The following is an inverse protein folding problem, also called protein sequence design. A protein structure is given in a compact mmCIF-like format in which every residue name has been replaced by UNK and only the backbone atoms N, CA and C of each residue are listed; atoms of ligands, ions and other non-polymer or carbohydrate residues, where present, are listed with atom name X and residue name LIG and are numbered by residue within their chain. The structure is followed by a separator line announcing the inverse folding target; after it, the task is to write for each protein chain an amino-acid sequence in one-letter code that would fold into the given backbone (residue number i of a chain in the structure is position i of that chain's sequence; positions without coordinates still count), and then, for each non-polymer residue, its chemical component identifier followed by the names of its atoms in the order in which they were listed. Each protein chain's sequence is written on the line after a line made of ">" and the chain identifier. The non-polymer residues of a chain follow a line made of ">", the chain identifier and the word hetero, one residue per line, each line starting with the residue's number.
data_IF_476267943436
#
_entry.id   IF_476267943436
#
_cell.length_a   1.000
_cell.length_b   1.000
_cell.length_c   1.000
_cell.angle_alpha   90.00
_cell.angle_beta   90.00
_cell.angle_gamma   90.00
#
_symmetry.space_group_name_H-M   'P 1'
#
loop_
_entity.id
_entity.type
_entity.pdbx_description
1 polymer ?
#
# COMPACT_ATOMS: atom_id res chain seq x y z
N UNK A 1 -10.42 75.75 26.28
CA UNK A 1 -10.95 75.32 24.80
C UNK A 1 -9.91 75.58 24.19
N UNK A 2 -8.29 75.28 24.05
CA UNK A 2 -7.21 76.38 23.85
C UNK A 2 -6.58 75.16 22.78
N UNK A 3 -6.40 73.64 23.09
CA UNK A 3 -5.86 72.70 22.42
C UNK A 3 -5.99 72.50 21.27
N UNK A 4 -7.75 72.90 20.74
CA UNK A 4 -8.21 72.80 19.17
C UNK A 4 -8.06 74.00 18.37
N UNK A 5 -7.49 74.80 19.11
CA UNK A 5 -6.71 76.01 18.03
C UNK A 5 -5.38 75.99 17.46
N UNK A 6 -4.69 75.00 17.55
CA UNK A 6 -3.30 74.91 16.85
C UNK A 6 -3.33 73.96 15.93
N UNK A 7 -3.39 74.03 14.64
CA UNK A 7 -3.47 73.03 13.55
C UNK A 7 -2.19 72.60 13.70
N UNK A 8 -1.11 72.41 14.66
CA UNK A 8 -0.29 71.62 14.87
C UNK A 8 -0.56 70.21 15.78
N UNK A 9 -1.59 70.94 16.82
CA UNK A 9 -2.23 69.84 17.83
C UNK A 9 -2.84 68.75 16.78
N UNK A 10 -4.16 69.03 15.63
CA UNK A 10 -5.31 68.97 15.37
C UNK A 10 -4.69 67.74 13.89
N UNK A 11 -3.65 68.10 13.27
CA UNK A 11 -2.78 67.74 12.77
C UNK A 11 -2.31 66.07 13.28
N UNK A 12 -1.76 66.17 14.48
CA UNK A 12 -0.74 65.35 15.20
C UNK A 12 -1.78 64.60 15.97
N UNK A 13 -2.95 64.62 16.31
CA UNK A 13 -3.76 63.97 16.46
C UNK A 13 -4.87 63.40 15.53
N UNK A 14 -5.10 63.94 14.37
CA UNK A 14 -5.52 63.36 13.00
C UNK A 14 -4.42 61.94 12.58
N UNK A 15 -3.67 62.41 12.94
CA UNK A 15 -2.16 61.69 12.02
C UNK A 15 -1.97 60.21 13.18
N UNK A 16 -2.25 60.56 14.01
CA UNK A 16 -1.62 59.13 15.14
C UNK A 16 -2.99 58.33 14.97
N UNK A 17 -4.64 58.92 14.72
CA UNK A 17 -6.06 58.13 14.93
C UNK A 17 -5.38 57.44 13.68
N UNK A 18 -4.97 58.33 12.16
CA UNK A 18 -4.93 57.72 11.04
C UNK A 18 -3.93 55.71 10.92
N UNK A 19 -2.96 56.29 11.99
CA UNK A 19 -1.97 55.13 12.01
C UNK A 19 -2.88 54.17 13.30
N UNK A 20 -3.30 54.17 14.06
CA UNK A 20 -3.98 53.72 15.21
C UNK A 20 -4.51 52.61 14.05
N UNK A 21 -5.69 53.42 13.13
CA UNK A 21 -6.51 52.85 12.27
C UNK A 21 -6.30 51.98 11.56
N UNK A 22 -4.95 52.03 10.33
CA UNK A 22 -4.28 51.36 9.89
C UNK A 22 -3.33 50.37 10.64
N UNK A 23 -3.36 50.05 11.48
CA UNK A 23 -2.39 49.45 12.62
C UNK A 23 -3.80 47.67 12.86
N UNK A 24 -4.91 48.83 13.29
CA UNK A 24 -6.27 47.65 13.44
C UNK A 24 -6.46 47.43 11.97
N UNK A 25 -6.61 47.64 10.70
CA UNK A 25 -7.04 47.12 9.87
C UNK A 25 -5.65 45.87 9.63
N UNK A 26 -4.32 46.39 9.57
CA UNK A 26 -3.25 45.63 9.16
C UNK A 26 -3.52 44.34 10.55
N UNK A 27 -3.39 44.49 11.26
CA UNK A 27 -3.95 43.55 12.77
C UNK A 27 -4.91 42.54 11.79
N UNK A 28 -5.96 43.10 11.98
CA UNK A 28 -7.27 42.09 11.48
C UNK A 28 -7.19 41.05 9.95
N UNK A 29 -6.54 42.21 8.96
CA UNK A 29 -5.85 41.64 7.97
C UNK A 29 -4.89 40.07 8.10
N UNK A 30 -3.99 40.28 8.76
CA UNK A 30 -3.01 38.93 9.46
C UNK A 30 -3.87 38.05 10.25
N UNK A 31 -4.41 38.76 11.31
CA UNK A 31 -5.39 38.00 12.18
C UNK A 31 -6.38 37.13 11.08
N UNK A 32 -6.93 37.25 10.13
CA UNK A 32 -7.68 36.86 9.17
C UNK A 32 -7.00 35.24 9.18
N UNK A 33 -7.69 34.06 10.23
CA UNK A 33 -7.62 32.79 10.12
C UNK A 33 -6.91 31.71 9.65
N UNK A 34 -5.52 31.58 10.30
CA UNK A 34 -4.76 30.61 9.66
C UNK A 34 -5.81 29.52 10.18
N UNK A 35 -6.40 28.85 8.88
CA UNK A 35 -7.02 28.06 8.79
C UNK A 35 -6.05 27.19 9.60
N UNK A 36 -6.21 25.77 10.58
CA UNK A 36 -4.98 25.02 10.69
C UNK A 36 -4.74 24.39 9.45
N UNK A 37 -3.14 24.50 8.83
CA UNK A 37 -3.10 23.82 7.84
C UNK A 37 -2.99 21.99 7.94
N UNK A 38 -4.33 21.92 7.69
CA UNK A 38 -4.90 20.52 7.49
C UNK A 38 -3.30 20.08 6.48
N UNK A 39 -2.52 19.45 6.84
CA UNK A 39 -1.43 18.68 6.37
C UNK A 39 -1.92 18.70 4.84
N UNK A 40 -1.52 18.59 4.31
CA UNK A 40 -1.96 18.43 2.38
C UNK A 40 -1.50 16.61 2.46
N UNK A 41 -2.91 16.02 1.72
CA UNK A 41 -3.30 14.65 1.59
C UNK A 41 -2.08 13.72 1.61
N UNK A 42 -0.81 14.02 0.99
CA UNK A 42 0.05 13.49 0.50
C UNK A 42 0.76 13.04 1.96
N UNK A 43 0.81 13.97 2.99
CA UNK A 43 1.41 13.42 4.20
C UNK A 43 0.68 12.70 5.27
N UNK A 44 -0.79 12.46 5.03
CA UNK A 44 -1.74 11.13 5.37
C UNK A 44 -0.79 10.07 4.46
N UNK A 45 -0.04 8.83 5.03
CA UNK A 45 0.44 7.98 4.61
C UNK A 45 -1.08 6.70 4.99
N UNK A 46 -2.06 6.81 3.18
CA UNK A 46 -2.86 5.96 3.57
C UNK A 46 -3.92 6.50 2.11
N UNK A 47 -4.08 5.95 1.23
CA UNK A 47 -5.63 5.92 0.19
C UNK A 47 -6.16 6.71 0.94
N UNK A 48 -7.00 7.74 1.25
CA UNK A 48 -8.33 7.89 1.66
C UNK A 48 -9.51 7.70 0.70
N UNK A 49 -9.72 6.89 0.22
CA UNK A 49 -10.87 6.88 -0.38
C UNK A 49 -11.94 7.14 -0.10
N UNK A 50 -12.91 8.51 0.06
CA UNK A 50 -13.70 8.86 0.39
C UNK A 50 -15.32 8.10 -0.17
N UNK A 51 -15.45 6.97 0.55
CA UNK A 51 -16.50 6.33 0.00
C UNK A 51 -17.37 7.05 0.60
N UNK A 52 -18.61 8.15 -0.60
CA UNK A 52 -19.13 9.02 -0.40
C UNK A 52 -21.16 9.15 0.76
N UNK A 53 -20.49 7.68 1.56
CA UNK A 53 -21.55 7.49 2.99
C UNK A 53 -21.11 6.29 3.64
N UNK A 54 -21.36 6.27 4.76
CA UNK A 54 -21.19 5.01 5.51
C UNK A 54 -21.88 3.83 5.44
N UNK A 55 -22.36 3.72 4.73
CA UNK A 55 -23.29 2.98 3.99
C UNK A 55 -23.10 1.97 2.93
N UNK A 56 -22.06 2.21 2.18
CA UNK A 56 -21.56 1.53 0.76
C UNK A 56 -21.15 0.01 1.16
N UNK A 57 -21.14 -0.48 2.05
CA UNK A 57 -20.91 -2.08 2.63
C UNK A 57 -21.49 -2.89 1.76
N UNK A 58 -22.99 -2.32 1.12
CA UNK A 58 -23.72 -3.37 0.63
C UNK A 58 -24.56 -3.06 -0.33
N UNK A 59 -23.55 -3.59 -1.80
CA UNK A 59 -24.36 -3.44 -2.71
C UNK A 59 -26.03 -3.90 -2.50
N UNK A 60 -26.60 -2.92 -3.19
CA UNK A 60 -28.50 -3.02 -2.79
C UNK A 60 -28.75 -3.22 -4.48
N UNK A 61 -29.20 -4.39 -4.98
CA UNK A 61 -29.09 -4.71 -6.70
C UNK A 61 -30.86 -4.18 -6.92
N UNK A 62 -31.32 -3.43 -5.58
CA UNK A 62 -32.69 -2.89 -5.87
C UNK A 62 -32.49 -1.51 -6.52
N UNK A 63 -31.97 -0.98 -5.54
CA UNK A 63 -31.34 0.02 -5.57
C UNK A 63 -31.70 1.26 -7.04
N UNK A 64 -32.09 2.15 -7.71
CA UNK A 64 -31.61 2.31 -9.21
C UNK A 64 -30.60 3.20 -8.95
N UNK A 65 -29.70 2.52 -9.58
CA UNK A 65 -27.82 2.92 -9.65
C UNK A 65 -27.60 4.18 -11.00
N UNK A 66 -27.02 5.04 -11.39
CA UNK A 66 -26.77 5.61 -12.49
C UNK A 66 -25.90 4.62 -13.73
N UNK A 67 -26.85 4.16 -14.67
CA UNK A 67 -26.36 3.27 -15.98
C UNK A 67 -25.59 3.89 -16.98
N UNK A 68 -24.35 3.47 -17.19
CA UNK A 68 -23.67 3.82 -17.92
C UNK A 68 -22.67 2.46 -18.90
N UNK A 69 -23.41 2.93 -20.18
CA UNK A 69 -23.14 2.06 -21.45
C UNK A 69 -21.88 2.64 -22.49
N UNK A 70 -20.39 2.21 -22.30
CA UNK A 70 -19.45 2.57 -23.21
C UNK A 70 -18.93 3.83 -22.84
N UNK A 71 -19.51 3.93 -21.77
CA UNK A 71 -18.82 5.49 -21.17
C UNK A 71 -20.01 6.61 -21.37
N UNK A 72 -21.08 6.30 -21.67
CA UNK A 72 -22.12 7.43 -21.74
C UNK A 72 -23.30 6.93 -20.57
N UNK A 73 -23.88 7.72 -20.58
CA UNK A 73 -25.33 8.09 -19.16
C UNK A 73 -26.69 7.80 -19.96
N UNK A 74 -26.92 6.32 -19.52
CA UNK A 74 -28.45 5.50 -20.27
C UNK A 74 -29.65 5.88 -19.26
N UNK A 75 -29.57 6.47 -18.15
CA UNK A 75 -30.47 6.54 -17.31
C UNK A 75 -30.49 5.86 -16.26
N UNK A 76 -31.28 6.39 -15.52
CA UNK A 76 -30.93 5.24 -13.69
C UNK A 76 -31.95 4.08 -13.98
N UNK A 77 -31.75 2.70 -13.78
CA UNK A 77 -32.15 1.38 -13.84
C UNK A 77 -31.26 0.34 -13.07
N UNK A 78 -31.70 -0.53 -12.72
CA UNK A 78 -31.29 -1.68 -11.47
C UNK A 78 -29.76 -2.14 -12.22
N UNK A 79 -28.52 -2.63 -11.54
CA UNK A 79 -27.63 -3.14 -11.26
C UNK A 79 -27.75 -4.14 -12.40
N UNK A 80 -28.57 -4.61 -12.01
CA UNK A 80 -28.50 -6.45 -13.51
C UNK A 80 -29.04 -5.92 -14.75
N UNK A 81 -30.00 -4.73 -14.82
CA UNK A 81 -30.29 -4.52 -15.92
C UNK A 81 -29.30 -3.95 -16.96
N UNK A 82 -28.68 -2.92 -15.96
CA UNK A 82 -27.33 -2.36 -16.52
C UNK A 82 -26.23 -2.63 -17.39
N UNK A 83 -25.91 -4.37 -16.35
CA UNK A 83 -24.90 -5.34 -16.50
C UNK A 83 -25.57 -5.91 -17.72
N UNK A 84 -26.84 -6.39 -18.23
CA UNK A 84 -26.96 -6.97 -19.30
C UNK A 84 -26.81 -5.91 -20.38
N UNK A 85 -27.22 -4.67 -20.68
CA UNK A 85 -27.11 -3.85 -21.18
C UNK A 85 -25.63 -3.21 -21.87
N UNK A 86 -24.70 -3.83 -21.05
CA UNK A 86 -23.60 -3.60 -21.35
C UNK A 86 -22.61 -4.80 -21.91
N UNK A 87 -23.77 -6.00 -21.82
CA UNK A 87 -23.06 -7.69 -22.57
C UNK A 87 -21.63 -8.09 -21.69
N UNK A 88 -22.27 -7.91 -20.33
CA UNK A 88 -21.57 -8.70 -19.32
C UNK A 88 -22.47 -9.47 -18.66
N UNK A 89 -22.23 -11.14 -18.83
CA UNK A 89 -23.63 -11.91 -18.79
C UNK A 89 -23.47 -12.03 -17.27
N UNK A 90 -24.85 -11.79 -16.72
CA UNK A 90 -25.35 -11.94 -15.44
C UNK A 90 -25.67 -13.21 -14.92
N UNK A 91 -24.33 -13.90 -15.51
CA UNK A 91 -24.09 -15.24 -14.64
C UNK A 91 -23.29 -15.98 -14.57
N UNK A 92 -23.05 -15.84 -12.83
CA UNK A 92 -21.63 -16.37 -12.65
C UNK A 92 -20.61 -15.27 -13.25
N UNK A 93 -20.40 -13.88 -12.97
CA UNK A 93 -18.89 -13.51 -12.62
C UNK A 93 -18.38 -13.94 -11.54
N UNK A 94 -17.37 -14.67 -11.90
CA UNK A 94 -15.74 -15.22 -11.11
C UNK A 94 -15.61 -14.64 -9.54
N UNK A 95 -16.30 -14.07 -8.73
CA UNK A 95 -16.27 -13.68 -7.63
C UNK A 95 -17.49 -13.48 -6.92
N UNK A 96 -17.29 -14.96 -6.21
CA UNK A 96 -18.48 -15.72 -5.44
C UNK A 96 -19.24 -15.37 -4.62
N UNK A 97 -19.81 -14.40 -5.73
CA UNK A 97 -21.59 -13.51 -4.90
C UNK A 97 -22.64 -14.83 -5.08
N UNK A 98 -23.15 -15.34 -4.25
CA UNK A 98 -24.66 -15.99 -4.51
C UNK A 98 -25.55 -15.11 -4.61
N UNK A 99 -27.03 -15.97 -4.64
CA UNK A 99 -28.20 -14.90 -5.27
C UNK A 99 -28.62 -14.24 -3.88
N UNK A 100 -28.33 -14.34 -2.13
CA UNK A 100 -28.10 -13.67 -1.71
C UNK A 100 -27.57 -12.52 -1.50
N UNK A 101 -26.35 -12.03 -1.70
CA UNK A 101 -25.69 -10.96 -1.71
C UNK A 101 -24.27 -11.24 -1.17
N UNK A 102 -24.31 -12.58 -0.51
CA UNK A 102 -23.07 -12.73 0.81
C UNK A 102 -21.95 -13.10 -0.29
N UNK A 103 -20.81 -12.61 0.69
CA UNK A 103 -19.29 -13.31 -0.22
C UNK A 103 -19.16 -14.96 0.26
N UNK A 104 -20.01 -15.83 -0.87
CA UNK A 104 -19.21 -17.19 -0.47
C UNK A 104 -17.92 -17.81 -0.39
N UNK A 105 -17.13 -16.49 -0.75
CA UNK A 105 -15.52 -17.20 -0.89
C UNK A 105 -14.46 -17.17 0.48
N UNK A 106 -15.48 -16.44 1.58
CA UNK A 106 -13.86 -16.82 2.61
C UNK A 106 -14.26 -18.16 3.36
N UNK A 107 -15.27 -19.05 3.35
CA UNK A 107 -15.31 -20.00 4.53
C UNK A 107 -14.80 -21.54 3.57
N UNK A 108 -14.39 -21.61 2.43
CA UNK A 108 -14.56 -23.37 1.92
C UNK A 108 -13.02 -23.14 1.25
N UNK A 109 -12.04 -23.03 1.29
CA UNK A 109 -10.72 -22.59 0.76
C UNK A 109 -9.62 -23.28 1.86
N UNK A 110 -9.89 -23.65 3.30
CA UNK A 110 -9.01 -24.49 3.96
C UNK A 110 -9.39 -25.63 4.12
N UNK A 111 -9.70 -26.48 3.95
CA UNK A 111 -10.55 -27.41 5.00
C UNK A 111 -9.92 -29.25 4.45
N UNK A 112 -9.66 -29.39 3.16
CA UNK A 112 -9.13 -30.70 2.37
C UNK A 112 -8.39 -30.44 1.40
N UNK A 113 -7.31 -30.71 1.65
CA UNK A 113 -6.28 -31.40 1.10
C UNK A 113 -4.86 -31.49 2.20
N UNK A 114 -4.89 -32.35 3.09
CA UNK A 114 -3.58 -32.63 3.61
C UNK A 114 -2.99 -33.76 2.82
N UNK A 115 -2.13 -33.32 2.08
CA UNK A 115 -1.46 -34.59 1.64
C UNK A 115 -0.77 -35.81 2.64
N UNK A 116 -1.15 -36.73 2.06
CA UNK A 116 -0.53 -37.74 2.95
C UNK A 116 1.06 -37.74 3.00
N UNK A 117 1.38 -38.39 4.37
CA UNK A 117 2.80 -38.39 4.31
C UNK A 117 3.34 -39.72 3.60
N UNK A 118 4.70 -39.52 2.83
CA UNK A 118 5.35 -41.07 2.30
C UNK A 118 5.55 -41.61 3.72
N UNK A 119 4.81 -43.03 3.47
CA UNK A 119 5.45 -43.85 4.28
C UNK A 119 6.73 -44.07 4.82
N UNK A 120 7.28 -43.98 6.08
CA UNK A 120 8.86 -44.37 6.38
C UNK A 120 9.20 -45.61 6.55
N UNK A 121 9.89 -45.79 5.25
CA UNK A 121 10.97 -46.89 5.48
C UNK A 121 11.52 -46.88 6.59
N UNK A 122 11.50 -48.33 7.26
CA UNK A 122 12.02 -48.54 8.34
C UNK A 122 13.50 -49.19 8.10
N UNK A 123 14.47 -48.44 8.87
CA UNK A 123 15.86 -48.08 9.19
C UNK A 123 16.03 -49.46 9.87
N UNK A 124 16.63 -50.25 9.56
CA UNK A 124 17.41 -51.63 10.22
C UNK A 124 18.31 -50.80 11.55
N UNK A 125 17.95 -52.35 12.31
CA UNK A 125 18.59 -51.67 14.32
C UNK A 125 19.97 -50.85 13.75
N UNK A 126 20.23 -50.19 15.03
CA UNK A 126 21.75 -49.86 14.80
C UNK A 126 22.57 -50.99 16.00
N UNK A 127 23.50 -51.47 14.22
CA UNK A 127 24.45 -52.33 14.86
C UNK A 127 25.24 -51.10 16.26
N UNK A 128 25.63 -52.15 17.46
CA UNK A 128 26.96 -51.15 18.73
C UNK A 128 27.69 -51.01 17.62
N UNK A 129 28.37 -49.54 17.54
CA UNK A 129 29.16 -49.00 17.25
C UNK A 129 30.35 -48.11 18.78
N UNK A 130 31.83 -48.88 18.85
CA UNK A 130 32.83 -48.46 19.63
C UNK A 130 32.82 -47.02 20.00
N UNK A 131 33.39 -46.52 21.09
CA UNK A 131 33.71 -45.23 21.07
C UNK A 131 34.38 -44.74 20.06
N UNK A 132 34.29 -43.67 19.26
CA UNK A 132 34.66 -42.76 18.56
C UNK A 132 34.35 -41.50 19.03
N UNK A 133 35.94 -40.31 18.92
CA UNK A 133 36.01 -38.86 19.14
C UNK A 133 34.99 -37.97 19.04
N UNK A 134 35.00 -37.25 19.95
CA UNK A 134 34.12 -36.01 20.22
C UNK A 134 32.64 -35.12 19.29
N UNK A 135 31.58 -34.99 19.47
CA UNK A 135 31.02 -34.78 18.39
C UNK A 135 31.47 -33.20 18.18
N UNK A 136 31.47 -32.97 16.32
CA UNK A 136 31.99 -31.47 16.36
C UNK A 136 31.16 -30.74 16.63
N UNK A 137 30.74 -29.41 16.45
CA UNK A 137 30.00 -28.55 16.81
C UNK A 137 28.86 -28.62 16.09
N UNK A 138 27.83 -28.67 16.24
CA UNK A 138 26.28 -28.40 15.38
C UNK A 138 26.36 -27.19 14.74
N UNK A 139 25.92 -27.14 13.44
CA UNK A 139 25.52 -25.69 12.62
C UNK A 139 24.77 -25.23 13.11
N UNK A 140 25.36 -23.71 13.26
CA UNK A 140 24.38 -23.23 13.83
C UNK A 140 23.56 -23.02 13.01
N UNK A 141 22.14 -23.14 13.31
CA UNK A 141 21.26 -22.72 12.58
C UNK A 141 20.60 -21.22 12.44
N UNK A 142 21.19 -21.27 11.19
CA UNK A 142 21.54 -19.79 10.46
C UNK A 142 19.86 -18.99 11.11
N UNK A 143 19.39 -18.26 11.50
CA UNK A 143 17.60 -18.49 12.25
C UNK A 143 17.71 -17.07 10.64
N UNK A 144 17.68 -17.21 9.60
CA UNK A 144 17.15 -16.43 8.50
C UNK A 144 16.12 -15.32 8.67
N UNK A 145 15.99 -13.96 9.32
CA UNK A 145 15.15 -13.36 9.34
C UNK A 145 13.75 -13.43 8.33
N UNK A 146 12.55 -13.27 9.16
CA UNK A 146 11.32 -13.90 8.44
C UNK A 146 10.40 -12.49 8.57
N UNK A 147 9.89 -11.87 7.27
CA UNK A 147 9.58 -10.71 7.31
C UNK A 147 8.20 -10.58 6.60
N UNK A 148 7.27 -9.37 6.68
CA UNK A 148 6.17 -9.32 5.68
C UNK A 148 6.66 -8.80 4.09
N UNK A 149 6.35 -9.38 3.19
CA UNK A 149 6.80 -9.28 1.74
C UNK A 149 5.76 -8.37 1.36
N UNK A 150 5.85 -7.13 0.80
CA UNK A 150 4.82 -5.74 -0.06
C UNK A 150 5.42 -5.81 -1.58
N UNK A 151 4.56 -5.83 -2.33
CA UNK A 151 4.95 -5.07 -3.70
C UNK A 151 4.01 -4.29 -4.04
N UNK A 152 4.55 -3.63 -4.89
CA UNK A 152 4.24 -2.09 -5.35
C UNK A 152 3.67 -2.34 -6.96
N UNK A 153 2.38 -2.09 -7.13
CA UNK A 153 1.90 -2.09 -8.86
C UNK A 153 0.54 -1.33 -8.44
N UNK A 154 0.44 -1.13 -9.61
CA UNK A 154 -1.12 -0.18 -9.68
C UNK A 154 -1.25 0.97 -8.55
N UNK A 155 -0.21 1.56 -8.42
CA UNK A 155 -0.23 2.77 -7.61
C UNK A 155 -0.53 2.18 -5.90
N UNK A 156 -0.72 0.92 -5.66
CA UNK A 156 -0.87 0.67 -4.62
C UNK A 156 0.06 -0.39 -3.70
N UNK A 157 0.28 -0.40 -2.25
CA UNK A 157 0.80 -1.77 -1.85
C UNK A 157 -0.19 -2.69 -1.28
N UNK A 158 0.33 -4.29 -1.96
CA UNK A 158 -0.11 -5.18 -1.82
C UNK A 158 0.85 -5.95 -0.61
N UNK A 159 0.31 -6.34 0.34
CA UNK A 159 0.75 -7.89 1.24
C UNK A 159 1.02 -9.06 0.43
N UNK A 160 2.00 -9.47 0.50
CA UNK A 160 1.84 -11.34 0.01
C UNK A 160 1.47 -12.34 1.60
N UNK A 161 0.89 -12.90 1.71
CA UNK A 161 0.68 -13.92 2.79
C UNK A 161 1.67 -14.68 3.17
N UNK A 162 1.87 -14.22 4.52
CA UNK A 162 2.48 -15.13 5.30
C UNK A 162 4.41 -14.11 6.03
N UNK A 163 4.81 -14.44 6.52
CA UNK A 163 6.53 -13.55 6.72
C UNK A 163 7.17 -14.79 6.00
N UNK A 164 8.13 -14.19 5.02
CA UNK A 164 9.09 -14.92 4.40
C UNK A 164 10.78 -14.36 4.32
N UNK A 165 11.32 -15.11 4.04
CA UNK A 165 12.71 -14.49 3.80
C UNK A 165 13.29 -13.66 2.94
N UNK A 166 14.29 -12.63 2.83
CA UNK A 166 14.00 -11.33 2.00
C UNK A 166 14.60 -12.01 0.28
N UNK A 167 15.00 -13.14 0.17
CA UNK A 167 15.60 -14.15 -0.83
C UNK A 167 14.22 -14.60 -1.64
N UNK A 168 13.53 -14.93 -0.57
CA UNK A 168 11.80 -15.44 -1.30
C UNK A 168 10.95 -14.16 -1.44
N UNK A 169 11.28 -13.49 -1.09
CA UNK A 169 10.47 -11.96 -1.67
C UNK A 169 11.42 -11.38 -2.78
N UNK A 170 12.48 -11.31 -3.05
CA UNK A 170 12.94 -11.03 -4.43
C UNK A 170 12.85 -11.59 -5.58
N UNK A 171 12.87 -12.79 -4.94
CA UNK A 171 12.19 -13.96 -6.02
C UNK A 171 10.72 -13.79 -6.63
N UNK A 172 10.00 -13.80 -5.62
CA UNK A 172 8.70 -13.65 -5.73
C UNK A 172 8.06 -12.39 -6.58
N UNK A 173 8.66 -11.43 -6.18
CA UNK A 173 8.58 -9.94 -6.68
C UNK A 173 9.08 -9.75 -7.99
N UNK A 174 10.13 -9.48 -8.13
CA UNK A 174 10.90 -9.81 -9.39
C UNK A 174 11.57 -11.10 -10.35
N UNK A 175 11.68 -12.29 -9.98
CA UNK A 175 11.59 -13.45 -11.39
C UNK A 175 10.94 -13.36 -12.15
N UNK A 176 12.09 -13.52 -13.06
CA UNK A 176 11.60 -13.15 -14.83
C UNK A 176 10.85 -11.72 -15.12
N UNK A 177 11.03 -10.95 -14.45
CA UNK A 177 10.65 -9.74 -14.68
C UNK A 177 12.35 -8.99 -15.02
N UNK A 178 12.27 -8.15 -16.59
CA UNK A 178 12.81 -7.52 -16.96
C UNK A 178 13.30 -5.76 -17.00
N UNK A 179 13.74 -5.00 -15.89
CA UNK A 179 13.23 -3.83 -15.93
C UNK A 179 13.66 -3.05 -17.23
N UNK A 180 13.41 -1.55 -17.64
CA UNK A 180 13.72 -0.89 -18.51
C UNK A 180 14.97 0.09 -18.02
N UNK A 181 15.76 0.46 -19.05
CA UNK A 181 16.66 1.87 -18.66
C UNK A 181 15.82 2.69 -18.71
N UNK A 182 15.91 3.01 -17.09
CA UNK A 182 15.58 4.36 -16.19
C UNK A 182 14.52 3.85 -15.65
N UNK A 183 13.55 2.57 -15.91
CA UNK A 183 12.96 2.31 -14.87
C UNK A 183 13.09 2.01 -13.38
N UNK A 184 12.34 1.21 -12.60
CA UNK A 184 12.61 0.77 -11.57
C UNK A 184 11.31 0.29 -10.81
N UNK A 185 11.32 -1.53 -10.50
CA UNK A 185 10.05 -1.83 -9.87
C UNK A 185 10.12 -1.73 -8.19
N UNK A 186 8.90 -1.49 -7.63
CA UNK A 186 9.85 -0.93 -6.08
C UNK A 186 8.94 -2.62 -5.20
N UNK A 187 9.80 -2.93 -4.30
CA UNK A 187 9.01 -3.82 -3.12
C UNK A 187 9.53 -3.42 -1.78
N UNK A 188 9.10 -4.07 -0.82
CA UNK A 188 9.22 -3.95 0.34
C UNK A 188 9.57 -5.31 1.24
N UNK A 189 10.40 -5.44 2.03
CA UNK A 189 10.76 -6.69 2.68
C UNK A 189 10.61 -6.28 4.56
N UNK A 190 9.72 -6.16 5.24
CA UNK A 190 9.86 -5.50 6.28
C UNK A 190 9.96 -4.37 6.43
N UNK A 191 11.06 -3.70 6.78
CA UNK A 191 11.26 -2.26 6.73
C UNK A 191 12.36 -1.73 5.33
N UNK A 192 12.64 -2.64 4.98
CA UNK A 192 13.55 -2.37 3.83
C UNK A 192 12.93 -2.17 2.53
N UNK A 193 13.62 -1.41 1.87
CA UNK A 193 12.69 -1.24 0.64
C UNK A 193 13.30 -1.92 -0.78
N UNK A 194 13.05 -2.77 -1.40
CA UNK A 194 13.79 -3.51 -2.86
C UNK A 194 12.97 -2.60 -3.89
N UNK A 195 14.46 -2.50 -4.79
CA UNK A 195 14.32 -1.69 -5.98
C UNK A 195 14.68 -2.77 -7.02
N UNK A 196 13.85 -3.42 -8.04
CA UNK A 196 14.67 -4.09 -8.85
C UNK A 196 15.46 -2.69 -10.09
N UNK A 197 16.00 -2.63 -10.61
CA UNK A 197 17.24 -2.21 -11.05
C UNK A 197 17.63 -2.40 -12.55
N UNK A 198 18.03 -2.03 -13.32
CA UNK A 198 18.32 -2.92 -15.10
C UNK A 198 19.56 -3.90 -14.50
N UNK A 199 19.78 -5.31 -14.62
CA UNK A 199 20.31 -6.07 -13.90
C UNK A 199 20.87 -6.28 -12.91
N UNK A 200 20.21 -5.85 -11.55
CA UNK A 200 19.80 -6.23 -10.06
C UNK A 200 19.35 -5.46 -9.64
N UNK A 201 19.12 -6.27 -8.29
CA UNK A 201 17.90 -6.15 -7.12
C UNK A 201 19.02 -4.87 -6.45
N UNK A 202 18.30 -4.57 -5.38
CA UNK A 202 18.63 -3.47 -4.35
C UNK A 202 17.99 -3.14 -3.58
N UNK A 203 18.68 -3.13 -2.16
CA UNK A 203 17.74 -2.87 -0.90
C UNK A 203 18.20 -2.09 -0.12
N UNK A 204 17.36 -0.60 0.63
CA UNK A 204 17.72 -0.11 1.07
C UNK A 204 16.80 0.62 2.61
N UNK A 205 17.07 0.78 3.71
CA UNK A 205 16.40 0.91 4.88
C UNK A 205 16.12 2.56 4.74
N UNK A 206 16.76 3.84 4.16
CA UNK A 206 16.47 5.27 4.36
C UNK A 206 16.26 5.70 3.05
N UNK A 207 15.89 4.62 2.10
CA UNK A 207 15.31 4.97 0.63
C UNK A 207 16.32 6.13 -0.29
N UNK A 208 17.74 6.15 0.46
CA UNK A 208 18.92 6.68 -0.03
C UNK A 208 19.95 6.02 -0.70
N UNK A 209 20.13 5.24 0.71
CA UNK A 209 20.96 4.44 0.41
C UNK A 209 21.10 2.80 0.14
N UNK A 210 21.65 2.66 -1.12
CA UNK A 210 20.95 1.45 -1.65
C UNK A 210 21.82 0.38 -1.87
N UNK A 211 22.29 -0.43 -1.66
CA UNK A 211 23.37 -1.78 -1.71
C UNK A 211 22.72 -2.62 -2.20
N UNK A 212 23.48 -3.85 -3.32
CA UNK A 212 22.94 -4.63 -4.21
C UNK A 212 22.56 -6.46 -3.37
N UNK A 213 22.00 -6.28 -2.86
CA UNK A 213 21.11 -7.96 -2.35
C UNK A 213 21.40 -9.00 -3.33
N UNK A 214 21.46 -9.06 -4.98
CA UNK A 214 21.69 -9.96 -5.35
C UNK A 214 21.73 -9.47 -7.16
N UNK A 215 22.66 -9.74 -7.75
CA UNK A 215 22.31 -9.39 -9.56
C UNK A 215 21.50 -10.69 -10.24
N UNK A 216 20.64 -9.53 -11.18
CA UNK A 216 19.80 -10.32 -12.03
C UNK A 216 20.93 -11.15 -12.94
N UNK A 217 20.55 -12.78 -12.77
CA UNK A 217 21.04 -13.34 -14.40
C UNK A 217 20.50 -13.26 -15.69
N UNK A 218 21.11 -13.74 -16.63
CA UNK A 218 20.20 -13.42 -17.95
C UNK A 218 19.35 -14.25 -18.28
N UNK A 219 17.83 -13.62 -19.07
CA UNK A 219 16.74 -13.73 -18.96
C UNK A 219 15.82 -13.17 -18.06
N UNK A 220 16.56 -12.22 -17.06
CA UNK A 220 15.83 -12.09 -16.01
C UNK A 220 15.54 -12.86 -14.64
N UNK A 221 16.38 -14.08 -15.00
CA UNK A 221 16.45 -14.96 -13.82
C UNK A 221 16.87 -13.85 -12.64
N UNK A 222 16.77 -14.49 -11.23
CA UNK A 222 17.37 -14.36 -9.79
C UNK A 222 17.45 -15.34 -9.56
N UNK A 223 18.74 -15.77 -9.10
CA UNK A 223 19.29 -17.13 -8.33
C UNK A 223 18.29 -17.23 -7.39
N UNK A 224 18.17 -18.49 -6.82
CA UNK A 224 17.62 -18.89 -5.80
C UNK A 224 18.58 -18.83 -4.64
N UNK A 225 18.82 -17.86 -3.56
CA UNK A 225 19.41 -17.91 -2.32
C UNK A 225 19.37 -19.20 -1.57
N UNK A 226 20.63 -19.95 -1.78
CA UNK A 226 20.25 -21.32 -0.73
C UNK A 226 20.79 -20.92 0.40
#
# INVERSE_FOLDING_TARGET
>A
MELLKDRRIVLAGGAALALVAGIGIAIALLGGKSKPTEPPPASRAGLIVETGRSDDTKLDPARPLRCFVGGQFVGETTLSECAKKNGVATGALDVGVDETGALAAADQAGTVLTPLPPPTVATPPPSTIAPGPAPSPTATASTTPLAACWRYSGAEWRRLPGDITLSACVQTLFAGRCERPGGATYGRWGEETLRLVPGRVEASFDNRSFHTVTDQGPNCSIPAAG
#
